data_IF_931125002173
#
_entry.id   IF_931125002173
#
_cell.length_a   1.000
_cell.length_b   1.000
_cell.length_c   1.000
_cell.angle_alpha   90.00
_cell.angle_beta   90.00
_cell.angle_gamma   90.00
#
_symmetry.space_group_name_H-M   'P 1'
#
loop_
_entity.id
_entity.type
_entity.pdbx_description
1 polymer ?
#
# COMPACT_ATOMS: atom_id res chain seq x y z
N UNK A 1 13.96 -13.14 -0.57
CA UNK A 1 15.14 -12.42 -0.72
C UNK A 1 13.45 -11.19 -1.06
N UNK A 2 13.95 -10.05 -0.48
CA UNK A 2 13.19 -8.62 -1.15
C UNK A 2 13.58 -8.30 -2.39
N UNK A 3 12.59 -8.46 -3.20
CA UNK A 3 13.09 -7.77 -4.61
C UNK A 3 12.45 -6.59 -5.28
N UNK A 4 11.77 -5.89 -3.75
CA UNK A 4 11.03 -4.61 -4.27
C UNK A 4 10.76 -4.13 -2.95
N UNK A 5 11.42 -3.37 -2.36
CA UNK A 5 11.30 -2.16 -1.36
C UNK A 5 10.10 -1.31 -1.93
N UNK A 6 9.69 -0.98 -0.57
CA UNK A 6 8.30 -0.02 -0.54
C UNK A 6 8.85 1.31 -1.26
N UNK A 7 8.22 2.00 -2.00
CA UNK A 7 8.45 3.02 -2.77
C UNK A 7 7.64 3.78 -1.59
N UNK A 8 8.32 5.26 -1.41
CA UNK A 8 7.32 6.05 -1.49
C UNK A 8 6.09 6.56 -2.93
N UNK A 9 4.83 6.69 -2.24
CA UNK A 9 3.86 6.88 -2.98
C UNK A 9 3.86 7.92 -4.30
N UNK A 10 4.19 7.82 -5.19
CA UNK A 10 4.08 9.29 -6.19
C UNK A 10 3.07 10.02 -6.19
N UNK A 11 1.69 9.77 -5.81
CA UNK A 11 0.52 11.31 -5.69
C UNK A 11 1.27 11.49 -3.95
N UNK A 12 1.95 11.03 -3.32
CA UNK A 12 2.63 11.85 -2.13
C UNK A 12 3.73 12.26 -2.27
N UNK A 13 4.43 11.98 -3.17
CA UNK A 13 5.67 13.19 -3.77
C UNK A 13 4.87 14.24 -4.44
N UNK A 14 4.13 14.11 -5.41
CA UNK A 14 3.36 15.02 -6.03
C UNK A 14 2.79 16.26 -5.07
N UNK A 15 2.06 15.91 -4.22
CA UNK A 15 1.65 16.20 -2.81
C UNK A 15 2.49 17.14 -2.24
N UNK A 16 3.58 16.59 -1.55
CA UNK A 16 4.65 17.21 -0.86
C UNK A 16 5.62 18.14 -2.10
N UNK A 17 5.20 17.93 -3.34
CA UNK A 17 5.97 19.26 -3.96
C UNK A 17 5.04 20.32 -4.06
N UNK A 18 3.87 19.76 -4.66
CA UNK A 18 2.83 20.89 -4.78
C UNK A 18 2.37 21.94 -3.69
N UNK A 19 2.18 21.79 -2.51
CA UNK A 19 1.84 22.07 -1.06
C UNK A 19 2.49 23.88 -1.21
N UNK A 20 4.07 23.15 -0.71
CA UNK A 20 4.58 24.58 -0.80
C UNK A 20 4.54 25.63 -1.62
N UNK A 21 4.11 25.04 -3.12
CA UNK A 21 4.15 25.90 -4.11
C UNK A 21 2.85 26.84 -4.33
N UNK A 22 1.82 26.54 -3.66
CA UNK A 22 0.32 26.78 -3.66
C UNK A 22 0.72 28.29 -2.57
N UNK A 23 -0.47 29.05 -2.92
CA UNK A 23 -0.67 30.42 -2.04
C UNK A 23 -1.69 29.96 -1.05
N UNK A 24 -1.49 30.68 0.27
CA UNK A 24 -2.50 30.52 1.65
C UNK A 24 -3.57 30.31 1.00
N UNK A 25 -4.29 31.60 0.63
CA UNK A 25 -5.54 31.71 -0.07
C UNK A 25 -6.10 30.48 -1.03
N UNK A 26 -5.14 29.42 -1.29
CA UNK A 26 -5.85 28.45 -2.50
C UNK A 26 -6.92 28.11 -1.95
N UNK A 27 -8.38 27.42 -2.67
CA UNK A 27 -9.38 27.43 -2.12
C UNK A 27 -9.27 25.55 -1.92
N UNK A 28 -8.83 24.49 -2.29
CA UNK A 28 -8.02 23.35 -2.30
C UNK A 28 -7.04 22.70 -0.85
N UNK A 29 -6.78 24.18 -0.77
CA UNK A 29 -5.07 23.77 0.45
C UNK A 29 -5.27 23.16 1.60
N UNK A 30 -6.36 23.18 1.84
CA UNK A 30 -6.75 22.56 3.41
C UNK A 30 -7.47 20.72 3.08
N UNK A 31 -7.84 20.36 1.93
CA UNK A 31 -8.00 19.15 1.32
C UNK A 31 -7.02 18.52 0.36
N UNK A 32 -5.95 19.12 -0.21
CA UNK A 32 -5.02 18.72 -0.40
C UNK A 32 -3.73 18.30 0.86
N UNK A 33 -3.72 19.25 1.75
CA UNK A 33 -2.79 18.67 3.36
C UNK A 33 -3.51 17.87 3.78
N UNK A 34 -5.14 17.70 4.16
CA UNK A 34 -5.62 16.53 4.49
C UNK A 34 -5.59 15.14 3.44
N UNK A 35 -5.18 14.87 2.40
CA UNK A 35 -4.60 14.12 1.37
C UNK A 35 -3.75 13.29 1.73
N UNK A 36 -2.29 14.97 1.79
CA UNK A 36 -1.17 14.30 2.39
C UNK A 36 -1.18 13.68 3.55
N UNK A 37 -1.42 14.23 4.57
CA UNK A 37 -1.69 13.52 5.66
C UNK A 37 -2.31 12.48 5.97
N UNK A 38 -3.28 11.75 5.08
CA UNK A 38 -3.37 10.48 5.38
C UNK A 38 -3.09 9.30 4.41
N UNK A 39 -2.28 10.15 3.26
CA UNK A 39 -0.95 9.57 2.66
C UNK A 39 0.03 9.18 3.22
N UNK A 40 0.65 10.48 4.13
CA UNK A 40 1.85 9.82 4.81
C UNK A 40 1.24 8.78 6.06
N UNK A 41 0.14 8.84 6.67
CA UNK A 41 -0.54 7.74 7.42
C UNK A 41 -0.20 6.38 7.29
N UNK A 42 -0.79 6.20 5.88
CA UNK A 42 -0.60 4.85 5.39
C UNK A 42 0.29 4.68 4.88
N UNK A 43 1.16 5.40 4.72
CA UNK A 43 2.58 5.15 3.86
C UNK A 43 3.49 4.24 5.04
N UNK A 44 3.55 5.11 6.33
CA UNK A 44 4.12 5.10 7.80
C UNK A 44 2.98 3.55 8.36
N UNK A 45 1.91 3.68 8.42
CA UNK A 45 1.51 2.27 8.73
C UNK A 45 2.16 1.14 8.02
N UNK A 46 2.03 1.34 6.81
CA UNK A 46 2.70 0.32 5.60
C UNK A 46 4.18 -0.47 5.77
N UNK A 47 4.83 0.61 6.41
CA UNK A 47 6.28 0.47 7.29
C UNK A 47 6.56 -0.55 8.05
N UNK A 48 5.72 -0.28 8.90
CA UNK A 48 5.56 -0.33 10.44
C UNK A 48 5.59 -2.21 10.16
N UNK A 49 4.69 -2.51 9.22
CA UNK A 49 4.26 -4.29 8.91
C UNK A 49 5.24 -4.44 8.11
N UNK A 50 5.88 -3.86 7.34
CA UNK A 50 7.07 -4.05 6.40
C UNK A 50 8.48 -4.61 7.40
N UNK A 51 8.46 -3.96 8.65
CA UNK A 51 9.43 -4.28 9.18
C UNK A 51 9.54 -5.62 10.20
N UNK A 52 7.97 -5.92 10.37
CA UNK A 52 7.84 -7.47 10.91
C UNK A 52 8.33 -8.53 9.53
N UNK A 53 7.75 -7.91 8.32
CA UNK A 53 7.87 -8.99 7.04
C UNK A 53 9.45 -9.22 6.82
N UNK A 54 10.21 -8.47 6.89
CA UNK A 54 11.60 -8.18 6.84
C UNK A 54 12.46 -10.12 7.24
N UNK A 55 11.33 -10.33 8.15
CA UNK A 55 12.21 -11.98 8.60
C UNK A 55 11.89 -12.81 7.71
N UNK A 56 11.03 -12.86 6.88
CA UNK A 56 10.49 -13.79 5.53
C UNK A 56 11.49 -13.38 4.56
N UNK A 57 12.40 -12.82 4.66
CA UNK A 57 13.32 -12.35 3.22
C UNK A 57 14.71 -13.39 3.19
N UNK A 58 14.60 -14.04 4.10
CA UNK A 58 15.71 -15.02 3.98
C UNK A 58 14.79 -16.64 3.43
N UNK A 59 13.89 -16.12 3.74
CA UNK A 59 12.94 -17.87 3.41
C UNK A 59 11.98 -17.62 1.76
N UNK A 60 11.60 -16.09 1.69
CA UNK A 60 10.50 -15.87 0.49
C UNK A 60 10.80 -14.84 -0.16
N UNK A 61 10.71 -14.54 -1.23
CA UNK A 61 10.34 -13.75 -2.35
C UNK A 61 9.18 -12.75 -2.05
N UNK A 62 10.12 -11.57 -1.58
CA UNK A 62 9.14 -10.34 -1.40
C UNK A 62 8.90 -8.55 -2.15
N UNK A 63 7.81 -8.62 -2.56
CA UNK A 63 7.50 -7.38 -3.15
C UNK A 63 6.62 -6.45 -2.24
N UNK A 64 6.79 -5.16 -2.21
CA UNK A 64 6.17 -4.40 -2.16
C UNK A 64 5.45 -3.44 -2.84
N UNK A 65 4.25 -2.65 -2.31
CA UNK A 65 3.25 -1.83 -3.37
C UNK A 65 3.59 -2.63 -5.32
N UNK A 66 3.00 -3.47 -5.36
CA UNK A 66 2.95 -4.19 -6.58
C UNK A 66 1.27 -3.55 -7.39
N UNK A 67 1.65 -2.89 -7.84
CA UNK A 67 0.51 -2.57 -8.36
C UNK A 67 0.11 -3.39 -10.32
N UNK A 68 -0.82 -3.71 -10.61
CA UNK A 68 -0.58 -4.45 -11.74
C UNK A 68 -2.15 -4.18 -12.69
N UNK A 69 -2.21 -4.70 -14.11
CA UNK A 69 -3.21 -4.58 -14.25
C UNK A 69 -3.45 -5.81 -15.25
N UNK A 70 -5.25 -6.45 -15.16
CA UNK A 70 -5.32 -7.35 -15.86
C UNK A 70 -6.97 -7.07 -16.25
N UNK A 71 -6.88 -7.22 -17.38
CA UNK A 71 -8.75 -7.08 -17.89
C UNK A 71 -8.98 -6.09 -18.17
N UNK A 72 -8.63 -5.29 -18.47
CA UNK A 72 -8.75 -3.78 -18.14
C UNK A 72 -8.54 -3.08 -16.71
N UNK A 73 -8.51 -4.08 -15.71
CA UNK A 73 -8.75 -3.37 -14.48
C UNK A 73 -7.07 -3.26 -13.70
N UNK A 74 -6.85 -2.17 -13.06
CA UNK A 74 -6.10 -2.01 -12.17
C UNK A 74 -6.45 -2.48 -10.74
N UNK A 75 -5.08 -2.96 -9.94
CA UNK A 75 -5.40 -3.32 -8.70
C UNK A 75 -3.76 -3.20 -7.95
N UNK A 76 -3.93 -2.67 -6.76
CA UNK A 76 -2.66 -2.62 -5.84
C UNK A 76 -2.80 -3.84 -4.58
N UNK A 77 -1.58 -4.78 -4.59
CA UNK A 77 -1.35 -5.32 -3.17
C UNK A 77 0.02 -4.76 -2.88
N UNK A 78 -0.24 -4.40 -1.18
CA UNK A 78 0.29 -3.99 -0.55
C UNK A 78 1.42 -4.35 -0.36
N UNK A 79 1.70 -5.73 0.13
CA UNK A 79 2.66 -6.71 -0.24
C UNK A 79 2.60 -8.01 -0.69
N UNK A 80 3.41 -8.84 -1.50
CA UNK A 80 3.62 -10.16 -1.79
C UNK A 80 4.33 -10.65 -1.62
N UNK A 81 4.04 -11.97 -1.05
CA UNK A 81 5.13 -12.78 -0.73
C UNK A 81 4.67 -14.03 -1.08
N UNK A 82 6.34 -14.77 -1.69
CA UNK A 82 5.88 -15.64 -2.85
C UNK A 82 6.99 -17.09 -1.95
N UNK A 83 6.45 -18.36 -2.06
CA UNK A 83 7.07 -18.97 -1.32
C UNK A 83 7.18 -20.38 -2.61
N UNK A 84 7.86 -21.31 -2.39
CA UNK A 84 8.06 -22.42 -3.38
C UNK A 84 6.78 -22.96 -3.53
N UNK A 85 5.68 -23.18 -2.92
CA UNK A 85 3.91 -23.43 -2.26
C UNK A 85 2.90 -22.68 -2.90
N UNK A 86 2.81 -21.48 -2.66
CA UNK A 86 1.84 -20.63 -3.03
C UNK A 86 2.64 -18.98 -3.01
N UNK A 87 1.50 -18.62 -3.19
CA UNK A 87 1.53 -16.70 -2.96
C UNK A 87 0.58 -16.08 -1.65
N UNK A 88 1.58 -15.25 -1.17
CA UNK A 88 0.31 -14.56 -0.40
C UNK A 88 0.02 -13.18 -0.60
N UNK A 89 -1.10 -12.86 -0.13
CA UNK A 89 -0.99 -11.36 -0.05
C UNK A 89 -1.49 -10.90 1.32
N UNK A 90 -0.84 -9.55 1.40
CA UNK A 90 -0.97 -8.87 3.07
C UNK A 90 -1.80 -7.85 2.85
N UNK A 91 -3.00 -7.75 3.10
CA UNK A 91 -3.58 -6.12 2.87
C UNK A 91 -3.02 -5.59 4.35
N UNK A 92 -2.92 -4.21 4.47
CA UNK A 92 -2.80 -3.30 5.60
C UNK A 92 -2.98 -2.28 5.86
N UNK A 93 -3.86 -2.26 6.99
CA UNK A 93 -5.33 -1.45 7.73
C UNK A 93 -4.36 -0.07 8.82
N UNK A 94 -4.08 0.78 8.47
CA UNK A 94 -3.68 1.60 9.95
C UNK A 94 -4.72 2.43 10.29
N UNK A 95 -5.39 1.98 11.21
CA UNK A 95 -6.54 2.36 12.09
C UNK A 95 -6.18 2.08 13.51
N UNK A 96 -6.34 3.17 14.31
CA UNK A 96 -6.49 3.55 16.14
C UNK A 96 -7.70 3.21 16.39
N UNK A 97 -7.83 2.76 17.62
CA UNK A 97 -8.93 2.51 18.21
C UNK A 97 -9.75 1.64 17.98
N UNK A 98 -11.20 1.23 17.81
CA UNK A 98 -11.84 -0.14 17.62
C UNK A 98 -12.07 0.12 16.15
N UNK A 99 -12.38 -1.22 15.71
CA UNK A 99 -12.41 -1.88 14.41
C UNK A 99 -13.62 -2.76 14.77
N UNK A 100 -14.74 -2.78 13.55
CA UNK A 100 -15.95 -4.24 14.03
C UNK A 100 -16.14 -4.37 12.84
N UNK A 101 -15.52 -5.92 12.43
CA UNK A 101 -15.78 -6.26 11.77
C UNK A 101 -17.39 -7.70 11.28
N UNK A 102 -18.26 -7.03 10.56
CA UNK A 102 -19.47 -7.62 10.70
C UNK A 102 -19.55 -8.52 9.56
N UNK A 103 -19.24 -9.60 9.73
CA UNK A 103 -18.67 -10.74 8.72
C UNK A 103 -20.77 -11.56 8.18
N UNK A 104 -21.58 -10.91 9.14
CA UNK A 104 -22.90 -10.92 8.84
C UNK A 104 -23.12 -10.18 7.47
N UNK A 105 -23.15 -8.79 7.91
CA UNK A 105 -23.22 -7.65 6.63
C UNK A 105 -22.64 -7.72 6.04
N UNK A 106 -21.23 -8.18 5.84
CA UNK A 106 -19.78 -8.22 5.16
C UNK A 106 -19.37 -6.04 5.17
N UNK A 107 -19.56 -5.68 6.29
CA UNK A 107 -19.65 -4.63 6.92
C UNK A 107 -18.26 -4.33 7.57
N UNK A 108 -17.24 -3.42 7.85
CA UNK A 108 -16.96 -2.61 8.85
C UNK A 108 -17.11 -1.46 9.28
N UNK A 109 -16.56 -1.09 10.61
CA UNK A 109 -16.94 -0.29 11.09
C UNK A 109 -15.77 0.55 12.23
N UNK A 110 -15.55 1.56 12.08
CA UNK A 110 -14.09 2.27 12.92
C UNK A 110 -14.73 3.16 13.66
N UNK A 111 -14.06 3.13 15.23
CA UNK A 111 -14.73 4.20 15.93
C UNK A 111 -13.24 4.48 16.84
N UNK A 112 -13.03 5.70 16.65
CA UNK A 112 -12.19 6.77 17.41
C UNK A 112 -12.40 6.67 19.04
N UNK A 113 -13.70 6.27 19.71
CA UNK A 113 -14.77 6.49 21.02
C UNK A 113 -14.91 7.90 21.28
N UNK A 114 -15.29 8.38 19.83
CA UNK A 114 -16.17 9.61 19.65
C UNK A 114 -16.85 9.65 18.59
N UNK A 115 -16.52 9.21 17.35
CA UNK A 115 -17.38 8.91 16.24
C UNK A 115 -17.25 7.14 15.75
N UNK A 116 -18.25 6.96 15.29
CA UNK A 116 -18.18 5.80 13.88
C UNK A 116 -18.29 5.89 13.01
N UNK A 117 -17.77 5.94 11.88
CA UNK A 117 -17.89 5.68 10.59
C UNK A 117 -17.98 4.04 9.68
N UNK A 118 -18.61 4.07 9.11
CA UNK A 118 -18.58 2.95 8.28
C UNK A 118 -17.26 2.98 7.39
N UNK A 119 -16.49 2.16 7.19
CA UNK A 119 -15.01 1.90 6.31
C UNK A 119 -15.10 0.23 5.31
N UNK A 120 -14.43 0.54 4.10
CA UNK A 120 -14.18 -0.70 3.39
C UNK A 120 -14.32 -1.61 4.21
N UNK A 121 -15.11 -2.66 3.70
CA UNK A 121 -14.68 -4.03 4.02
C UNK A 121 -13.15 -4.84 3.62
N UNK A 122 -12.15 -4.88 4.51
CA UNK A 122 -11.36 -5.52 4.16
C UNK A 122 -11.54 -6.98 3.61
N UNK A 123 -12.05 -7.46 4.44
CA UNK A 123 -12.00 -9.23 3.80
C UNK A 123 -12.42 -8.87 2.24
N UNK A 124 -13.66 -8.02 1.88
CA UNK A 124 -14.14 -8.23 0.01
C UNK A 124 -12.83 -7.38 -0.54
N UNK A 125 -11.85 -6.36 -0.24
CA UNK A 125 -10.85 -5.83 -0.84
C UNK A 125 -9.94 -7.26 -1.34
N UNK A 126 -9.69 -7.69 -0.09
CA UNK A 126 -8.38 -8.70 -0.29
C UNK A 126 -8.83 -9.75 -1.34
N UNK A 127 -10.15 -10.17 -1.13
CA UNK A 127 -10.69 -11.01 -1.86
C UNK A 127 -10.20 -10.75 -3.58
N UNK A 128 -10.99 -9.60 -3.46
CA UNK A 128 -10.90 -9.09 -4.97
C UNK A 128 -9.90 -8.96 -5.67
N UNK A 129 -8.48 -8.40 -4.88
CA UNK A 129 -7.16 -8.79 -5.07
C UNK A 129 -6.35 -10.05 -5.66
N UNK A 130 -6.88 -10.78 -4.74
CA UNK A 130 -6.68 -12.27 -5.07
C UNK A 130 -7.59 -13.08 -6.22
N UNK A 131 -8.44 -12.56 -6.16
CA UNK A 131 -9.07 -13.03 -8.07
C UNK A 131 -8.96 -12.10 -8.52
N UNK A 132 -7.89 -10.50 -8.65
CA UNK A 132 -7.42 -10.27 -9.73
C UNK A 132 -5.98 -11.01 -10.02
N UNK A 133 -5.14 -11.39 -9.04
CA UNK A 133 -4.05 -11.91 -8.93
C UNK A 133 -4.31 -13.45 -9.60
N UNK A 134 -5.03 -13.72 -9.28
CA UNK A 134 -5.63 -15.35 -9.95
C UNK A 134 -5.56 -15.43 -11.92
N UNK A 135 -6.51 -13.74 -12.31
CA UNK A 135 -6.37 -13.95 -13.41
C UNK A 135 -5.60 -13.67 -14.00
N UNK A 136 -4.64 -12.49 -13.32
CA UNK A 136 -3.29 -12.40 -13.66
C UNK A 136 -1.95 -13.41 -14.20
N UNK A 137 -2.25 -14.25 -13.15
CA UNK A 137 -1.58 -15.79 -13.10
C UNK A 137 -2.13 -16.87 -14.46
N UNK A 138 -3.14 -16.47 -14.54
CA UNK A 138 -4.15 -17.41 -15.46
C UNK A 138 -3.73 -16.95 -16.83
N UNK A 139 -3.64 -15.42 -16.99
CA UNK A 139 -3.07 -15.02 -18.13
C UNK A 139 -1.81 -15.26 -18.77
N UNK A 140 -1.04 -15.40 -17.88
CA UNK A 140 0.60 -16.04 -18.12
C UNK A 140 0.48 -17.68 -17.73
N UNK A 141 -0.49 -18.41 -18.26
CA UNK A 141 -0.47 -19.98 -18.28
C UNK A 141 0.21 -20.59 -16.74
N UNK A 142 -0.16 -19.76 -16.07
CA UNK A 142 0.30 -19.99 -13.84
C UNK A 142 -1.21 -20.90 -13.37
N UNK A 143 -1.59 -21.60 -13.71
CA UNK A 143 -2.86 -21.42 -13.60
C UNK A 143 -3.19 -22.43 -11.81
N UNK A 144 -2.18 -23.22 -11.44
CA UNK A 144 -2.26 -24.06 -10.29
C UNK A 144 -1.16 -23.55 -8.94
N UNK A 145 -0.63 -22.44 -9.16
CA UNK A 145 -0.16 -21.54 -8.14
C UNK A 145 -1.19 -21.45 -7.06
N UNK A 146 -1.59 -21.39 -6.20
CA UNK A 146 -2.66 -21.16 -4.46
C UNK A 146 -2.16 -19.96 -4.16
N UNK A 147 -2.94 -19.15 -4.47
CA UNK A 147 -3.09 -17.53 -3.61
C UNK A 147 -4.26 -17.67 -2.31
N UNK A 148 -3.68 -17.55 -1.34
CA UNK A 148 -3.58 -17.02 0.43
C UNK A 148 -3.56 -15.10 0.34
N UNK A 149 -4.68 -15.14 1.61
CA UNK A 149 -4.24 -14.01 2.54
C UNK A 149 -4.12 -13.32 3.56
N UNK A 150 -3.47 -12.48 4.12
CA UNK A 150 -4.10 -11.97 5.36
C UNK A 150 -4.35 -10.60 5.21
N UNK A 151 -4.78 -9.97 6.09
CA UNK A 151 -4.96 -8.38 6.76
C UNK A 151 -4.27 -8.26 8.18
N UNK A 152 -3.28 -7.41 8.32
CA UNK A 152 -2.90 -6.85 9.07
C UNK A 152 -2.80 -5.80 9.29
N UNK A 153 -3.46 -5.23 10.57
CA UNK A 153 -3.46 -4.11 11.19
C UNK A 153 -2.20 -3.58 11.98
N UNK A 154 -1.81 -2.28 11.47
CA UNK A 154 -0.54 -2.10 11.90
C UNK A 154 -0.46 -1.53 13.08
N UNK A 155 -1.58 -0.77 13.53
CA UNK A 155 -1.13 -0.59 15.27
C UNK A 155 -1.53 -1.41 16.02
N UNK A 156 -1.40 -1.40 16.95
CA UNK A 156 -1.12 -2.87 18.13
C UNK A 156 -2.22 -2.75 18.82
N UNK A 157 -2.16 -1.06 18.95
CA UNK A 157 -3.64 -0.58 20.26
C UNK A 157 -5.04 -0.74 19.58
N UNK A 158 -4.81 -1.13 18.24
CA UNK A 158 -6.38 -1.46 17.81
C UNK A 158 -6.85 -2.74 18.09
N UNK A 159 -8.12 -2.45 18.80
CA UNK A 159 -9.15 -3.64 19.30
C UNK A 159 -10.20 -3.95 17.72
N UNK A 160 -9.79 -4.83 17.20
CA UNK A 160 -10.61 -6.00 16.22
C UNK A 160 -11.70 -6.64 17.17
N UNK A 161 -13.03 -5.89 17.05
CA UNK A 161 -14.13 -7.16 17.65
C UNK A 161 -14.58 -7.58 16.28
N UNK A 162 -15.33 -8.67 16.41
CA UNK A 162 -15.80 -9.61 15.52
C UNK A 162 -17.48 -10.02 15.39
N UNK A 163 -18.39 -9.53 15.05
CA UNK A 163 -19.35 -9.84 14.92
C UNK A 163 -20.21 -10.31 13.75
N UNK A 164 -20.31 -11.54 14.29
CA UNK A 164 -20.29 -13.33 13.78
C UNK A 164 -19.55 -13.79 13.87
N UNK A 165 -19.21 -15.46 13.31
CA UNK A 165 -18.32 -16.34 14.05
C UNK A 165 -16.65 -15.27 13.91
N UNK A 166 -16.11 -15.97 15.00
CA UNK A 166 -14.50 -15.52 15.51
C UNK A 166 -13.50 -16.52 14.28
N UNK A 167 -13.57 -17.66 14.88
CA UNK A 167 -12.90 -18.27 13.95
C UNK A 167 -12.90 -18.82 12.52
N UNK A 168 -14.12 -17.86 11.72
CA UNK A 168 -13.57 -17.46 10.00
C UNK A 168 -12.62 -16.47 10.02
N UNK A 169 -12.16 -15.76 10.85
CA UNK A 169 -11.78 -14.16 10.99
C UNK A 169 -10.07 -14.74 11.61
N UNK A 170 -9.67 -15.29 12.56
CA UNK A 170 -8.62 -15.45 12.97
C UNK A 170 -7.66 -16.23 12.10
N UNK A 171 -7.55 -17.02 11.17
CA UNK A 171 -6.85 -17.64 10.61
C UNK A 171 -6.46 -16.56 9.60
N UNK A 172 -7.11 -15.40 9.21
CA UNK A 172 -6.45 -14.10 8.22
C UNK A 172 -6.29 -12.78 8.30
N UNK A 173 -6.83 -12.31 10.09
CA UNK A 173 -6.64 -11.08 10.16
C UNK A 173 -6.25 -11.45 11.70
N UNK A 174 -4.55 -10.30 11.68
CA UNK A 174 -3.96 -10.17 12.91
C UNK A 174 -3.79 -8.98 13.11
N UNK A 175 -2.89 -8.36 13.93
CA UNK A 175 -2.07 -7.44 13.96
C UNK A 175 -0.72 -7.44 13.08
N UNK A 176 0.00 -7.14 12.64
CA UNK A 176 1.26 -6.85 11.60
C UNK A 176 2.33 -7.93 11.89
N UNK A 177 2.52 -8.09 13.58
CA UNK A 177 3.87 -8.84 14.16
C UNK A 177 3.54 -10.17 14.06
N UNK A 178 2.18 -10.46 13.96
CA UNK A 178 1.84 -11.63 14.16
C UNK A 178 1.79 -12.54 12.39
N UNK A 179 1.67 -11.62 11.01
CA UNK A 179 1.98 -12.15 9.82
C UNK A 179 3.08 -12.89 9.81
N UNK A 180 4.44 -12.55 9.83
CA UNK A 180 5.14 -13.62 9.67
C UNK A 180 5.44 -14.99 10.15
N UNK A 181 4.07 -15.19 11.16
CA UNK A 181 4.20 -16.72 12.03
C UNK A 181 3.01 -17.72 11.25
N UNK A 182 1.96 -16.51 10.68
CA UNK A 182 1.08 -17.37 10.01
C UNK A 182 1.01 -17.28 8.26
N UNK A 183 2.08 -16.54 7.92
CA UNK A 183 2.34 -17.03 6.43
C UNK A 183 3.42 -18.23 6.61
N UNK A 184 4.03 -18.19 8.07
CA UNK A 184 4.95 -19.67 7.55
C UNK A 184 4.52 -20.95 8.35
N UNK A 185 3.11 -20.67 8.96
CA UNK A 185 2.22 -22.09 9.82
C UNK A 185 1.70 -22.24 8.29
N UNK A 186 0.86 -21.74 7.34
CA UNK A 186 0.54 -21.83 6.17
C UNK A 186 1.07 -22.60 5.09
N UNK A 187 1.93 -21.90 5.25
CA UNK A 187 3.36 -22.50 4.14
C UNK A 187 4.29 -24.09 4.14
N UNK A 188 3.83 -24.16 5.78
CA UNK A 188 4.28 -25.50 6.47
C UNK A 188 2.88 -26.85 5.62
N UNK A 189 1.68 -26.09 6.22
CA UNK A 189 0.17 -27.27 5.56
C UNK A 189 0.44 -27.46 4.47
N UNK A 190 1.03 -26.40 3.46
CA UNK A 190 0.65 -26.87 1.45
C UNK A 190 2.08 -28.17 1.41
N UNK A 191 1.31 -28.63 0.16
CA UNK A 191 2.01 -29.54 -0.23
C UNK A 191 3.18 -28.34 -1.44
N UNK A 192 4.50 -29.74 -1.72
CA UNK A 192 5.45 -28.88 -2.94
C UNK A 192 4.69 -29.02 -3.61
N UNK A 193 4.97 -27.37 -4.31
CA UNK A 193 4.66 -27.18 -5.55
C UNK A 193 5.75 -26.94 -6.43
N UNK A 194 6.58 -26.76 -5.82
CA UNK A 194 7.85 -26.35 -6.24
C UNK A 194 8.33 -25.08 -7.06
N UNK A 195 7.31 -23.96 -6.92
CA UNK A 195 7.04 -22.85 -7.49
C UNK A 195 8.63 -22.15 -7.73
N UNK A 196 9.13 -21.64 -8.29
CA UNK A 196 10.16 -20.91 -8.75
C UNK A 196 10.08 -19.55 -8.06
N UNK A 197 9.83 -19.01 -7.08
CA UNK A 197 9.54 -18.07 -6.11
C UNK A 197 10.34 -17.01 -7.01
N UNK A 198 11.40 -16.39 -7.15
CA UNK A 198 12.21 -15.54 -7.28
C UNK A 198 11.59 -15.39 -8.82
N UNK A 199 11.90 -16.21 -10.09
CA UNK A 199 11.51 -16.02 -11.20
C UNK A 199 10.03 -15.59 -11.58
N UNK A 200 9.34 -15.46 -10.51
CA UNK A 200 7.91 -15.65 -10.36
C UNK A 200 7.95 -13.96 -10.02
N UNK A 201 8.73 -13.62 -9.19
CA UNK A 201 8.80 -12.40 -8.57
C UNK A 201 9.28 -11.31 -9.40
N UNK A 202 9.73 -11.66 -9.97
CA UNK A 202 10.96 -11.18 -11.69
C UNK A 202 9.85 -10.79 -12.73
N UNK A 203 9.12 -11.60 -12.65
CA UNK A 203 8.10 -11.36 -13.96
C UNK A 203 6.92 -10.20 -13.22
N UNK A 204 6.50 -11.12 -11.79
CA UNK A 204 5.57 -9.57 -11.48
C UNK A 204 6.17 -8.40 -11.44
N UNK A 205 7.45 -8.10 -10.86
CA UNK A 205 7.95 -6.95 -11.43
C UNK A 205 8.57 -6.18 -12.09
N UNK A 206 8.33 -6.81 -13.66
CA UNK A 206 8.93 -6.34 -15.02
C UNK A 206 6.99 -5.91 -15.20
N UNK A 207 6.09 -6.07 -15.09
CA UNK A 207 4.75 -5.61 -15.14
C UNK A 207 4.27 -4.74 -14.45
N UNK A 208 4.82 -4.87 -13.05
CA UNK A 208 3.96 -3.74 -12.08
C UNK A 208 4.75 -2.04 -12.27
N UNK A 209 3.70 -1.48 -12.50
CA UNK A 209 3.81 -0.13 -12.81
C UNK A 209 3.68 0.75 -11.55
N UNK A 210 3.88 1.96 -11.91
CA UNK A 210 3.32 2.96 -10.23
C UNK A 210 2.37 3.35 -10.59
N UNK A 211 1.82 3.54 -9.55
CA UNK A 211 0.10 4.02 -9.28
C UNK A 211 0.65 5.40 -9.31
N UNK A 212 -0.17 6.07 -10.31
CA UNK A 212 -0.28 7.81 -10.12
C UNK A 212 -2.20 8.69 -10.69
N UNK A 213 -2.19 9.55 -10.66
CA UNK A 213 -3.06 10.14 -10.89
C UNK A 213 -2.91 11.58 -10.94
N UNK A 214 -4.17 12.43 -11.88
CA UNK A 214 -4.02 13.84 -11.93
C UNK A 214 -4.19 14.94 -10.80
N UNK A 215 -3.63 14.67 -9.81
CA UNK A 215 -3.32 15.40 -8.62
C UNK A 215 -4.18 17.21 -9.03
N UNK A 216 -3.60 17.33 -10.25
CA UNK A 216 -3.55 19.24 -10.58
C UNK A 216 -4.82 19.39 -10.97
N UNK A 217 -5.52 18.37 -11.82
CA UNK A 217 -6.58 18.10 -12.74
C UNK A 217 -8.36 17.75 -11.69
N UNK A 218 -7.77 17.11 -10.59
CA UNK A 218 -8.45 16.75 -9.29
C UNK A 218 -8.74 17.84 -8.36
N UNK A 219 -7.57 18.73 -8.19
CA UNK A 219 -8.28 20.20 -7.60
C UNK A 219 -7.77 21.41 -8.34
N UNK A 220 -8.15 20.94 -9.07
CA UNK A 220 -8.44 22.30 -10.26
C UNK A 220 -7.36 23.52 -10.12
N UNK A 221 -5.86 22.74 -9.68
CA UNK A 221 -4.95 23.55 -9.84
C UNK A 221 -4.53 23.87 -11.07
N UNK A 222 -4.36 25.59 -11.24
CA UNK A 222 -3.93 25.95 -12.61
C UNK A 222 -2.27 26.14 -12.58
N UNK A 223 -1.65 26.33 -13.63
CA UNK A 223 -0.04 26.86 -14.00
C UNK A 223 0.17 27.95 -13.15
N UNK A 224 -1.07 28.67 -12.79
CA UNK A 224 -0.17 30.26 -12.46
C UNK A 224 -0.39 30.15 -10.82
N UNK A 225 -1.28 29.16 -10.23
CA UNK A 225 -1.61 28.91 -9.05
C UNK A 225 -0.09 28.11 -8.04
N UNK A 226 0.61 27.93 -9.15
CA UNK A 226 2.19 27.07 -8.58
C UNK A 226 2.81 28.58 -8.57
N UNK A 227 4.18 28.53 -7.79
CA UNK A 227 4.73 29.40 -7.77
C UNK A 227 6.27 28.71 -8.01
N UNK A 228 6.71 29.30 -8.58
CA UNK A 228 8.08 28.87 -10.13
C UNK A 228 9.20 29.13 -9.47
N UNK A 229 10.12 28.06 -9.75
CA UNK A 229 11.84 28.57 -8.98
C UNK A 229 11.97 27.65 -8.87
N UNK A 230 13.11 27.14 -8.43
CA UNK A 230 14.28 26.55 -7.59
C UNK A 230 13.77 26.22 -5.71
N UNK A 231 13.44 25.63 -4.94
CA UNK A 231 13.76 25.73 -3.89
C UNK A 231 14.47 25.27 -2.91
N UNK A 232 15.15 26.53 -2.48
CA UNK A 232 16.42 26.27 -1.33
C UNK A 232 16.13 25.13 -0.13
N UNK A 233 17.05 24.23 -0.36
CA UNK A 233 16.77 23.04 0.52
C UNK A 233 17.21 23.69 2.01
N UNK A 234 17.87 24.82 2.03
CA UNK A 234 18.15 25.44 3.56
C UNK A 234 16.91 26.04 4.18
N UNK A 235 16.72 27.32 3.46
CA UNK A 235 15.51 27.98 3.91
C UNK A 235 14.32 28.17 3.63
N UNK A 236 14.13 26.80 2.62
CA UNK A 236 12.43 26.76 1.99
C UNK A 236 12.05 27.92 0.94
N UNK A 237 13.23 29.14 0.93
CA UNK A 237 12.62 30.05 0.03
C UNK A 237 12.56 29.47 -1.45
N UNK A 238 11.66 30.07 -2.22
CA UNK A 238 11.57 29.46 -3.98
C UNK A 238 12.34 31.06 -4.71
N UNK A 239 13.45 30.58 -5.47
CA UNK A 239 14.59 31.72 -6.23
C UNK A 239 15.66 30.89 -6.64
N UNK A 240 16.57 31.70 -7.39
CA UNK A 240 18.01 31.26 -6.87
C UNK A 240 18.61 32.87 -7.67
N UNK A 241 19.59 33.22 -7.57
CA UNK A 241 20.23 34.56 -7.55
C UNK A 241 21.02 34.10 -8.74
N UNK A 242 20.84 34.97 -9.64
CA UNK A 242 21.69 34.26 -11.25
C UNK A 242 23.04 34.52 -10.88
N UNK A 243 24.19 34.19 -10.91
CA UNK A 243 25.34 34.59 -11.35
C UNK A 243 26.09 34.48 -12.59
N UNK A 244 26.67 35.93 -13.42
CA UNK A 244 27.13 35.54 -13.97
C UNK A 244 28.05 34.84 -14.66
N UNK A 245 28.36 33.93 -15.50
CA UNK A 245 30.01 33.72 -15.97
C UNK A 245 31.05 34.05 -15.75
N UNK A 246 31.50 33.99 -15.23
CA UNK A 246 33.20 34.93 -15.15
C UNK A 246 33.76 33.94 -16.35
N UNK A 247 33.62 33.99 -17.81
CA UNK A 247 34.69 34.01 -18.64
C UNK A 247 35.85 33.96 -18.30
N UNK A 248 36.48 32.74 -18.24
CA UNK A 248 37.92 32.68 -17.74
C UNK A 248 38.76 33.51 -19.08
N UNK A 249 39.33 34.61 -18.70
CA UNK A 249 40.29 34.69 -19.42
C UNK A 249 41.90 34.74 -19.57
#
# INVERSE_FOLDING_TARGET
MNLRNRPKPIPLLKLEALIPRLRPGFPYLAELQMEERNRIKGYEGEKKIDYHIRILDKRYTVLHDVYLRVNGKSFQIDTLIISSNAIFIVEMKDYSGKVLLDTVLRQCIHSNGRKENGINYPIAQVENQKLQLENWLVSHNLFDIPVYYFIAFSDSSTIIEVKGDPQEIAPIVAHGEQIPKMVLDKDRELPNKKIQDYKLGKAILRECREYDFDILGKYHVLPHDIMPGVQCPNCGMFGMTRTQKKLAL
#
